data_IF_199713358390
#
_entry.id   IF_199713358390
#
_cell.length_a   1.000
_cell.length_b   1.000
_cell.length_c   1.000
_cell.angle_alpha   90.00
_cell.angle_beta   90.00
_cell.angle_gamma   90.00
#
_symmetry.space_group_name_H-M   'P 1'
#
loop_
_entity.id
_entity.type
_entity.pdbx_description
1 polymer ?
#
# COMPACT_ATOMS: atom_id res chain seq x y z
N UNK A 1 -22.73 0.47 14.49
CA UNK A 1 -22.20 1.21 15.91
C UNK A 1 -20.79 1.48 15.44
N UNK A 2 -20.37 3.02 15.76
CA UNK A 2 -19.31 3.46 15.31
C UNK A 2 -18.52 3.40 16.79
N UNK A 3 -17.14 2.67 17.01
CA UNK A 3 -16.00 2.41 17.97
C UNK A 3 -16.12 3.71 18.17
N UNK A 4 -15.06 4.24 19.75
CA UNK A 4 -14.81 6.14 20.36
C UNK A 4 -13.20 5.76 19.28
N UNK A 5 -13.19 6.22 18.86
CA UNK A 5 -11.24 6.94 18.41
C UNK A 5 -10.33 6.36 20.08
N UNK A 6 -9.48 5.54 19.85
CA UNK A 6 -8.66 5.39 21.03
C UNK A 6 -7.76 6.93 21.18
N UNK A 7 -7.82 7.41 22.27
CA UNK A 7 -7.16 8.47 22.87
C UNK A 7 -5.75 8.02 23.45
N UNK A 8 -5.02 6.76 23.35
CA UNK A 8 -4.24 6.38 23.81
C UNK A 8 -3.44 4.76 23.21
N UNK A 9 -2.84 4.68 23.17
CA UNK A 9 -2.38 3.42 22.56
C UNK A 9 -2.62 1.94 23.46
N UNK A 10 -2.86 2.46 24.78
CA UNK A 10 -3.50 1.18 25.39
C UNK A 10 -4.87 1.04 25.14
N UNK A 11 -5.67 2.61 24.59
CA UNK A 11 -7.28 2.46 24.07
C UNK A 11 -6.77 1.30 23.07
N UNK A 12 -6.20 1.75 22.15
CA UNK A 12 -6.34 1.04 20.35
C UNK A 12 -6.81 -0.25 20.82
N UNK A 13 -5.81 -1.00 21.77
CA UNK A 13 -5.47 -2.33 21.95
C UNK A 13 -7.49 -3.13 22.03
N UNK A 14 -7.78 -2.43 23.31
CA UNK A 14 -9.19 -2.61 23.11
C UNK A 14 -10.54 -2.19 22.43
N UNK A 15 -10.37 -0.91 21.29
CA UNK A 15 -10.76 -1.07 20.44
C UNK A 15 -10.60 -2.36 19.69
N UNK A 16 -9.30 -2.49 18.90
CA UNK A 16 -9.27 -3.23 18.17
C UNK A 16 -9.85 -5.06 18.80
N UNK A 17 -9.93 -5.20 19.78
CA UNK A 17 -10.25 -6.34 20.37
C UNK A 17 -11.99 -6.30 20.66
N UNK A 18 -12.69 -5.28 20.28
CA UNK A 18 -13.57 -4.86 20.45
C UNK A 18 -14.09 -4.81 19.12
N UNK A 19 -13.65 -4.57 17.85
CA UNK A 19 -13.42 -5.11 16.70
C UNK A 19 -13.85 -6.75 16.27
N UNK A 20 -12.60 -7.33 16.69
CA UNK A 20 -12.28 -8.36 16.40
C UNK A 20 -13.65 -9.64 16.91
N UNK A 21 -14.03 -9.42 17.94
CA UNK A 21 -15.33 -9.70 19.13
C UNK A 21 -16.59 -9.05 18.25
N UNK A 22 -16.56 -8.46 17.23
CA UNK A 22 -18.45 -8.33 16.69
C UNK A 22 -18.39 -9.21 15.16
N UNK A 23 -17.20 -10.59 15.16
CA UNK A 23 -17.19 -10.97 14.29
C UNK A 23 -17.22 -10.85 12.85
N UNK A 24 -17.94 -11.32 11.77
CA UNK A 24 -18.65 -10.45 10.54
C UNK A 24 -19.26 -9.69 10.75
N UNK A 25 -19.02 -8.79 9.76
CA UNK A 25 -19.16 -7.32 9.60
C UNK A 25 -19.71 -6.88 8.49
N UNK A 26 -20.89 -6.57 8.12
CA UNK A 26 -21.10 -6.20 6.63
C UNK A 26 -20.36 -5.02 6.20
N UNK A 27 -20.01 -4.95 4.93
CA UNK A 27 -19.06 -4.06 4.43
C UNK A 27 -20.34 -2.58 3.85
N UNK A 28 -20.27 -1.41 4.36
CA UNK A 28 -21.13 -0.39 4.26
C UNK A 28 -21.52 -0.25 3.00
N UNK A 29 -22.96 0.04 3.12
CA UNK A 29 -22.96 0.26 1.14
C UNK A 29 -21.72 1.67 0.45
N UNK A 30 -22.00 2.44 0.60
CA UNK A 30 -20.99 3.58 0.22
C UNK A 30 -19.13 2.78 -0.02
N UNK A 31 -18.74 1.76 0.62
CA UNK A 31 -17.66 1.02 0.60
C UNK A 31 -17.55 -0.01 -0.97
N UNK A 32 -16.66 0.36 -1.72
CA UNK A 32 -16.41 -0.34 -3.18
C UNK A 32 -15.49 -1.13 -3.24
N UNK A 33 -15.52 -2.10 -4.46
CA UNK A 33 -14.04 -2.02 -5.19
C UNK A 33 -13.45 -3.00 -3.86
N UNK A 34 -11.80 -3.57 -4.33
CA UNK A 34 -10.54 -3.93 -3.67
C UNK A 34 -10.29 -3.31 -2.33
N UNK A 35 -10.47 -2.16 -2.31
CA UNK A 35 -10.49 -1.02 -1.13
C UNK A 35 -11.27 -1.22 -0.35
N UNK A 36 -12.59 -1.83 -0.28
CA UNK A 36 -13.65 -1.64 0.72
C UNK A 36 -13.67 -2.39 1.99
N UNK A 37 -12.68 -3.20 2.27
CA UNK A 37 -12.72 -4.20 3.47
C UNK A 37 -11.85 -3.33 4.32
N UNK A 38 -10.58 -2.83 3.74
CA UNK A 38 -9.57 -1.47 4.74
C UNK A 38 -10.57 -0.11 4.99
N UNK A 39 -11.56 -0.13 3.91
CA UNK A 39 -12.24 1.24 4.76
C UNK A 39 -13.04 1.07 5.43
N UNK A 40 -13.75 -0.34 5.54
CA UNK A 40 -15.04 -0.55 6.98
C UNK A 40 -14.21 -0.92 7.88
N UNK A 41 -13.02 -0.86 7.97
CA UNK A 41 -11.88 -1.21 8.82
C UNK A 41 -11.66 -0.09 9.57
N UNK A 42 -11.40 1.29 9.04
CA UNK A 42 -11.07 2.64 9.10
C UNK A 42 -12.56 3.08 9.58
N UNK A 43 -13.45 2.87 9.03
CA UNK A 43 -14.74 3.49 9.75
C UNK A 43 -15.11 2.70 10.83
N UNK A 44 -14.82 1.59 11.16
CA UNK A 44 -15.21 0.87 12.34
C UNK A 44 -14.66 1.18 13.83
N UNK A 45 -12.80 2.33 13.06
CA UNK A 45 -12.37 2.73 13.95
C UNK A 45 -12.73 3.98 14.38
N UNK A 46 -13.56 4.57 14.12
CA UNK A 46 -14.02 5.69 13.71
C UNK A 46 -12.74 7.13 13.25
N UNK A 47 -11.65 6.38 12.63
CA UNK A 47 -10.69 7.06 12.04
C UNK A 47 -10.85 8.00 10.81
N UNK A 48 -10.83 9.23 11.17
CA UNK A 48 -11.33 9.97 9.57
C UNK A 48 -10.17 9.80 8.33
N UNK A 49 -10.34 9.10 7.71
CA UNK A 49 -9.71 8.62 6.22
C UNK A 49 -8.86 9.99 5.67
N UNK A 50 -7.57 9.68 5.90
CA UNK A 50 -6.51 10.67 5.64
C UNK A 50 -5.51 10.11 4.67
N UNK A 51 -4.80 10.78 3.92
CA UNK A 51 -3.66 10.41 3.02
C UNK A 51 -2.72 10.68 3.20
N UNK A 52 -2.60 10.60 4.25
CA UNK A 52 -0.86 11.40 4.88
C UNK A 52 0.25 9.75 5.00
N UNK A 53 1.11 10.31 5.13
CA UNK A 53 2.37 8.93 5.37
C UNK A 53 2.24 8.88 6.50
N UNK A 54 1.24 8.96 7.68
CA UNK A 54 1.42 8.70 8.99
C UNK A 54 0.97 7.26 9.16
N UNK A 55 0.71 6.52 10.89
CA UNK A 55 0.08 5.59 10.94
C UNK A 55 -1.61 5.87 11.53
N UNK A 56 -2.25 4.86 11.09
CA UNK A 56 -3.99 5.55 10.85
C UNK A 56 -4.41 5.41 12.08
N UNK A 57 -4.02 4.60 13.08
CA UNK A 57 -4.57 4.66 14.40
C UNK A 57 -3.34 5.33 15.52
N UNK A 58 -3.06 6.26 15.69
CA UNK A 58 -1.75 7.20 16.82
C UNK A 58 -0.74 6.47 16.16
N UNK A 59 0.32 5.58 16.66
CA UNK A 59 1.13 5.21 16.64
C UNK A 59 1.01 3.39 15.71
N UNK A 60 0.00 3.42 15.39
CA UNK A 60 -0.34 1.91 14.79
C UNK A 60 -0.73 2.40 12.92
N UNK A 61 -0.12 1.42 12.53
CA UNK A 61 -0.38 1.46 11.09
C UNK A 61 -1.79 -0.04 11.05
N UNK A 62 -2.78 -0.01 10.29
CA UNK A 62 -3.81 -1.02 10.30
C UNK A 62 -3.80 -1.70 8.89
N UNK A 63 -3.75 -2.86 8.85
CA UNK A 63 -4.44 -3.27 7.26
C UNK A 63 -5.01 -4.26 7.70
N UNK A 64 -5.99 -4.65 6.82
CA UNK A 64 -6.63 -5.37 6.68
C UNK A 64 -6.43 -6.65 5.59
N UNK A 65 -6.09 -7.44 5.63
CA UNK A 65 -5.90 -8.62 4.27
C UNK A 65 -6.92 -9.96 4.13
N UNK A 66 -7.40 -10.77 3.32
CA UNK A 66 -7.82 -11.21 3.34
C UNK A 66 -7.75 -12.11 1.92
N UNK A 67 -7.40 -13.67 1.78
CA UNK A 67 -7.21 -14.48 0.74
C UNK A 67 -6.03 -14.41 0.36
N UNK A 68 -5.39 -14.89 -0.80
CA UNK A 68 -4.26 -14.58 -1.58
C UNK A 68 -3.18 -13.69 -1.74
N UNK A 69 -4.13 -12.41 -2.08
CA UNK A 69 -3.40 -10.86 -2.53
C UNK A 69 -2.29 -10.90 -1.72
N UNK A 70 -1.33 -9.59 -2.51
CA UNK A 70 0.02 -8.69 -1.82
C UNK A 70 -0.79 -8.02 -0.95
N UNK A 71 -0.27 -8.23 0.67
CA UNK A 71 -0.53 -6.94 1.18
C UNK A 71 0.20 -5.71 0.80
N UNK A 72 -0.10 -4.44 0.32
CA UNK A 72 0.97 -3.18 0.79
C UNK A 72 0.97 -2.43 1.40
N UNK A 73 1.94 -2.10 1.68
CA UNK A 73 2.77 -2.17 2.73
C UNK A 73 2.48 -0.24 3.00
N UNK A 74 3.21 0.17 1.86
CA UNK A 74 3.22 1.70 1.56
C UNK A 74 3.43 1.99 0.29
N UNK A 75 3.29 3.21 -0.79
CA UNK A 75 3.55 3.84 -1.87
C UNK A 75 4.21 4.20 -1.34
N UNK A 76 5.75 4.91 -2.71
CA UNK A 76 6.34 5.85 -3.06
C UNK A 76 6.96 5.85 -4.38
N UNK A 77 6.67 7.01 -4.97
CA UNK A 77 7.10 8.26 -6.01
C UNK A 77 8.76 7.87 -6.36
N UNK A 78 8.87 6.80 -7.34
CA UNK A 78 10.46 6.61 -8.15
C UNK A 78 11.43 8.00 -8.17
N UNK A 79 12.59 8.33 -8.40
CA UNK A 79 13.20 9.50 -9.19
C UNK A 79 13.65 9.05 -10.40
N UNK A 80 13.94 9.90 -11.31
CA UNK A 80 13.51 11.52 -11.20
C UNK A 80 11.97 11.27 -11.66
N UNK A 81 11.29 12.74 -10.74
CA UNK A 81 9.98 13.28 -11.14
C UNK A 81 9.41 13.12 -12.49
N UNK A 82 8.80 12.36 -12.69
CA UNK A 82 8.27 11.75 -14.27
C UNK A 82 8.51 10.75 -14.70
N UNK A 83 10.04 10.01 -14.72
CA UNK A 83 10.14 8.70 -14.91
C UNK A 83 9.23 7.59 -15.12
N UNK A 84 7.97 7.90 -14.42
CA UNK A 84 7.07 6.40 -14.30
C UNK A 84 6.06 7.20 -15.72
N UNK A 85 5.85 8.30 -16.43
CA UNK A 85 5.55 8.49 -17.77
C UNK A 85 6.20 8.09 -18.56
N UNK A 86 7.55 7.92 -18.62
CA UNK A 86 8.25 7.04 -19.54
C UNK A 86 8.26 5.73 -19.38
N UNK A 87 8.33 5.26 -18.08
CA UNK A 87 7.84 3.85 -18.16
C UNK A 87 6.56 3.47 -18.44
N UNK A 88 5.29 4.40 -18.32
CA UNK A 88 3.97 3.60 -19.21
C UNK A 88 3.86 3.68 -20.69
N UNK A 89 4.64 4.94 -20.66
CA UNK A 89 4.87 5.22 -22.62
C UNK A 89 5.77 4.01 -23.35
N UNK A 90 6.79 3.33 -22.25
CA UNK A 90 7.64 2.45 -23.27
C UNK A 90 6.87 1.41 -23.32
N UNK A 91 6.51 1.08 -21.68
CA UNK A 91 5.90 -0.48 -21.70
C UNK A 91 4.59 -0.10 -21.13
N UNK A 92 3.46 0.47 -21.69
CA UNK A 92 2.39 0.07 -21.41
C UNK A 92 1.33 -0.50 -22.14
N UNK A 93 0.06 -0.58 -22.25
CA UNK A 93 -0.64 -0.94 -23.29
C UNK A 93 -2.09 -0.61 -22.97
N UNK A 94 -2.82 -0.21 -23.99
CA UNK A 94 -3.86 0.35 -24.32
C UNK A 94 -4.91 -0.25 -23.74
N UNK A 95 -5.61 0.59 -23.04
CA UNK A 95 -6.70 -0.73 -22.36
C UNK A 95 -8.57 -0.14 -23.51
N UNK A 96 -9.45 -0.87 -23.14
CA UNK A 96 -10.68 -0.78 -23.89
C UNK A 96 -11.11 0.46 -23.73
N UNK A 97 -10.85 1.32 -23.38
CA UNK A 97 -11.28 3.07 -23.08
C UNK A 97 -10.10 3.89 -23.60
N UNK A 98 -9.30 3.12 -24.77
CA UNK A 98 -8.03 4.17 -25.31
C UNK A 98 -7.25 4.92 -23.85
N UNK A 99 -7.01 4.38 -22.93
CA UNK A 99 -6.48 4.80 -22.17
C UNK A 99 -4.74 3.77 -21.46
N UNK A 100 -3.59 4.26 -21.89
CA UNK A 100 -2.59 3.75 -21.75
C UNK A 100 -2.33 2.96 -20.39
N UNK A 101 -2.51 1.94 -20.18
CA UNK A 101 -2.28 1.58 -18.43
C UNK A 101 -1.02 0.82 -18.38
N UNK A 102 -0.40 0.90 -17.33
CA UNK A 102 1.08 -0.07 -16.40
C UNK A 102 0.50 -0.92 -15.70
N UNK A 103 0.68 -2.38 -15.34
CA UNK A 103 0.11 -2.86 -14.22
C UNK A 103 1.50 -3.89 -14.36
N UNK A 104 2.21 -4.31 -13.02
CA UNK A 104 3.28 -4.94 -12.89
C UNK A 104 3.83 -5.68 -11.68
N UNK A 105 3.70 -6.62 -11.39
CA UNK A 105 4.16 -6.77 -10.20
C UNK A 105 5.76 -7.54 -10.65
N UNK A 106 6.83 -7.08 -9.85
CA UNK A 106 8.16 -7.58 -9.93
C UNK A 106 8.71 -8.06 -8.95
N UNK A 107 8.95 -9.56 -8.88
CA UNK A 107 9.22 -10.33 -8.04
C UNK A 107 10.60 -10.89 -8.51
N UNK A 108 12.14 -10.33 -8.23
CA UNK A 108 12.72 -11.54 -9.58
C UNK A 108 12.65 -10.78 -10.54
N UNK A 109 13.76 -11.60 -11.68
CA UNK A 109 12.91 -11.10 -12.99
C UNK A 109 11.90 -11.28 -13.59
N UNK A 110 11.23 -10.16 -14.22
CA UNK A 110 9.69 -10.99 -14.54
C UNK A 110 10.19 -10.98 -16.41
N UNK A 111 9.04 -12.00 -16.75
CA UNK A 111 8.76 -12.22 -18.43
C UNK A 111 8.61 -10.92 -18.87
N UNK A 112 8.40 -9.85 -18.38
CA UNK A 112 8.52 -8.55 -19.44
C UNK A 112 9.50 -8.06 -19.07
N UNK A 113 10.77 -9.02 -18.72
CA UNK A 113 12.10 -8.09 -18.75
C UNK A 113 12.47 -7.08 -17.15
N UNK A 114 11.55 -6.97 -16.68
CA UNK A 114 11.98 -6.10 -15.51
C UNK A 114 12.43 -6.57 -14.11
N UNK A 115 13.40 -6.24 -13.68
CA UNK A 115 13.71 -6.51 -12.74
C UNK A 115 14.17 -5.28 -11.67
N UNK A 116 14.13 -5.71 -9.71
CA UNK A 116 15.04 -5.08 -9.24
C UNK A 116 15.95 -5.69 -8.55
N UNK A 117 17.04 -4.38 -8.79
CA UNK A 117 18.43 -4.07 -8.35
C UNK A 117 18.86 -3.14 -6.89
N UNK A 118 19.62 -3.65 -6.07
CA UNK A 118 19.91 -3.01 -4.99
C UNK A 118 21.13 -2.96 -4.78
N UNK A 119 21.61 -1.48 -5.10
CA UNK A 119 23.11 -1.07 -5.69
C UNK A 119 23.02 0.36 -5.80
N UNK A 120 24.27 0.67 -4.98
CA UNK A 120 24.72 2.26 -4.90
C UNK A 120 24.00 3.07 -4.32
N UNK A 121 23.23 2.52 -2.83
CA UNK A 121 22.40 2.57 -1.96
C UNK A 121 20.82 3.60 -2.91
N UNK A 122 20.44 2.11 -3.65
CA UNK A 122 19.62 2.77 -4.28
C UNK A 122 18.65 1.32 -4.42
N UNK A 123 17.32 1.28 -4.88
CA UNK A 123 16.53 0.25 -4.92
C UNK A 123 16.17 1.29 -6.70
N UNK A 124 16.86 0.43 -7.74
CA UNK A 124 16.63 0.54 -8.40
C UNK A 124 15.63 -0.40 -9.55
N UNK A 125 14.63 -0.56 -10.77
CA UNK A 125 13.51 -0.88 -11.26
C UNK A 125 14.53 -0.70 -12.88
N UNK A 126 14.86 -1.74 -13.59
CA UNK A 126 15.34 -1.82 -14.50
C UNK A 126 14.59 -3.01 -15.70
N UNK A 127 14.99 -2.59 -17.05
CA UNK A 127 14.39 -3.03 -18.09
C UNK A 127 15.70 -3.76 -18.72
N UNK A 128 15.52 -5.02 -19.36
CA UNK A 128 16.64 -5.91 -19.70
C UNK A 128 16.43 -5.17 -21.47
N UNK A 129 15.68 -4.67 -21.84
CA UNK A 129 14.99 -4.26 -23.09
C UNK A 129 15.34 -2.68 -23.44
N UNK A 130 15.26 -1.82 -22.33
CA UNK A 130 15.87 -0.14 -22.39
C UNK A 130 15.84 -0.05 -21.21
N UNK A 131 17.50 -0.89 -20.86
CA UNK A 131 18.67 0.29 -19.79
C UNK A 131 18.33 1.75 -19.68
N UNK A 132 17.69 2.57 -20.39
CA UNK A 132 17.68 3.62 -20.43
C UNK A 132 16.50 4.69 -19.30
N UNK A 133 15.87 4.06 -19.39
CA UNK A 133 14.20 4.27 -18.10
C UNK A 133 15.03 3.47 -16.74
N UNK A 134 15.33 4.42 -16.11
CA UNK A 134 15.49 4.00 -14.32
C UNK A 134 14.81 4.29 -13.38
N UNK A 135 14.02 3.95 -13.33
CA UNK A 135 12.74 4.38 -11.64
C UNK A 135 14.11 4.06 -10.22
N UNK A 136 14.17 4.89 -9.54
CA UNK A 136 14.79 4.38 -7.99
C UNK A 136 14.63 5.06 -6.89
N UNK A 137 14.58 4.19 -5.80
CA UNK A 137 14.58 5.27 -4.69
C UNK A 137 15.83 4.74 -3.79
N UNK A 138 15.96 6.00 -3.27
CA UNK A 138 17.38 6.20 -2.57
C UNK A 138 16.93 5.48 -1.35
N UNK A 139 17.59 4.07 -0.43
CA UNK A 139 17.33 3.87 0.68
C UNK A 139 16.62 4.49 2.03
N UNK A 140 17.49 5.77 1.84
CA UNK A 140 17.30 6.24 2.85
C UNK A 140 15.87 6.73 2.94
N UNK A 141 15.21 7.21 1.78
CA UNK A 141 13.86 7.25 1.71
C UNK A 141 12.86 6.26 1.89
N UNK A 142 13.01 4.99 1.40
CA UNK A 142 12.55 3.75 1.86
C UNK A 142 12.72 3.31 3.36
N UNK A 143 13.68 3.36 3.78
CA UNK A 143 13.85 3.39 5.80
C UNK A 143 13.17 4.74 6.23
N UNK A 144 13.14 5.93 5.98
CA UNK A 144 12.46 6.82 6.82
C UNK A 144 11.05 6.68 6.62
N UNK A 145 10.33 5.97 5.01
CA UNK A 145 8.93 5.58 5.20
C UNK A 145 8.87 4.29 5.36
N UNK A 146 9.53 3.29 6.36
CA UNK A 146 9.48 1.90 7.42
C UNK A 146 9.30 2.28 7.89
N UNK A 147 10.13 3.85 8.58
CA UNK A 147 10.59 3.87 9.62
C UNK A 147 9.16 4.96 10.10
N UNK A 148 8.82 5.73 9.34
CA UNK A 148 7.26 6.64 9.61
C UNK A 148 5.98 5.50 10.10
N UNK A 149 5.90 5.20 8.74
CA UNK A 149 4.34 4.24 9.00
C UNK A 149 4.52 2.65 9.33
N UNK A 150 5.54 2.12 9.35
CA UNK A 150 5.35 0.93 9.27
C UNK A 150 5.84 0.69 11.04
N UNK A 151 6.20 1.47 11.94
CA UNK A 151 6.85 1.10 13.15
C UNK A 151 6.02 0.26 13.87
N UNK A 152 4.50 0.19 13.88
CA UNK A 152 3.95 -0.87 14.80
C UNK A 152 2.76 -0.98 13.72
N UNK A 153 2.62 -2.19 12.94
CA UNK A 153 2.02 -2.82 11.93
C UNK A 153 0.68 -3.81 13.13
N UNK A 154 -0.96 -3.50 12.91
CA UNK A 154 -1.51 -4.60 13.26
C UNK A 154 -2.18 -5.21 12.29
N UNK A 155 -2.53 -6.27 11.78
CA UNK A 155 -3.18 -7.33 10.51
C UNK A 155 -3.97 -7.67 11.26
N UNK A 156 -5.21 -7.43 10.65
CA UNK A 156 -6.10 -8.99 10.79
C UNK A 156 -6.48 -9.87 9.70
N UNK A 157 -6.39 -10.99 10.00
CA UNK A 157 -6.29 -12.19 8.75
C UNK A 157 -8.00 -12.66 9.46
N UNK A 158 -8.57 -13.02 8.12
CA UNK A 158 -9.73 -13.97 7.83
C UNK A 158 -9.50 -14.73 7.11
N UNK A 159 -9.36 -16.13 7.94
CA UNK A 159 -9.75 -17.04 6.89
C UNK A 159 -10.96 -17.70 5.82
#
# INVERSE_FOLDING_TARGET
>A
MSSKVPLSSKNAFKVIREIIHMGSVDIPPQFNGAGAPGNTLEFLLNVKQNNFDSPDLLDWEIKFHGGNALLTLFHKDPQPRGIMNKVVNAFGWETENGQISFRHTISGKSERGFFVDNVNNRIIVSNINDPGIEPYWDNNIILNAIASKLRRLFFSWNC
#
